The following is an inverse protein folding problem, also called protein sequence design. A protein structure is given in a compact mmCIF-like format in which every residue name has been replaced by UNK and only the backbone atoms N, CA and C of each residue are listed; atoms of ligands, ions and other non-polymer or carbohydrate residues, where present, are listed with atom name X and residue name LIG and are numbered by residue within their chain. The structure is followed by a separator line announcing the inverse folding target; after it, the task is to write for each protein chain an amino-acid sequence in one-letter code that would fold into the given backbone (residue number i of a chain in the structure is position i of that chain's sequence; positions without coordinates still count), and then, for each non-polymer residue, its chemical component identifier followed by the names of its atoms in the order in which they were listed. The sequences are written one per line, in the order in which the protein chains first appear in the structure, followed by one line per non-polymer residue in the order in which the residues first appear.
data_IF_123017218991
#
_entry.id   IF_123017218991
#
_cell.length_a   1.000
_cell.length_b   1.000
_cell.length_c   1.000
_cell.angle_alpha   90.00
_cell.angle_beta   90.00
_cell.angle_gamma   90.00
#
_symmetry.space_group_name_H-M   'P 1'
#
loop_
_entity.id
_entity.type
_entity.pdbx_description
1 polymer ?
#
# COMPACT_ATOMS: atom_id res chain seq x y z
N UNK A 1 -16.91 -13.32 -4.07
CA UNK A 1 -16.10 -13.86 -3.95
C UNK A 1 -14.98 -13.14 -4.69
N UNK A 2 -15.15 -12.28 -5.00
CA UNK A 2 -13.91 -11.34 -6.21
C UNK A 2 -14.07 -9.63 -5.58
N UNK A 3 -15.45 -9.59 -5.30
CA UNK A 3 -15.27 -7.86 -4.48
C UNK A 3 -14.74 -7.53 -3.24
N UNK A 4 -14.29 -9.00 -2.63
CA UNK A 4 -14.26 -8.11 -1.09
C UNK A 4 -12.15 -8.05 -1.42
N UNK A 5 -11.24 -8.94 -2.29
CA UNK A 5 -10.56 -8.75 -2.92
C UNK A 5 -9.89 -7.18 -3.31
N UNK A 6 -10.66 -7.17 -4.19
CA UNK A 6 -10.87 -5.62 -5.34
C UNK A 6 -11.21 -4.67 -3.96
N UNK A 7 -11.61 -4.03 -2.93
CA UNK A 7 -11.83 -3.28 -2.19
C UNK A 7 -11.47 -3.37 -1.07
N UNK A 8 -10.00 -4.01 -0.67
CA UNK A 8 -8.99 -4.03 -0.01
C UNK A 8 -8.36 -2.97 -0.49
N UNK A 9 -7.58 -3.69 -1.76
CA UNK A 9 -6.70 -2.30 -2.74
C UNK A 9 -6.74 -1.07 -2.82
N UNK A 10 -7.95 -0.80 -3.03
CA UNK A 10 -8.79 0.76 -2.67
C UNK A 10 -8.54 1.62 -1.85
N UNK A 11 -9.24 1.01 -0.49
CA UNK A 11 -8.96 1.54 0.62
C UNK A 11 -7.47 2.42 0.84
N UNK A 12 -6.27 1.66 0.28
CA UNK A 12 -5.57 1.93 0.64
C UNK A 12 -4.66 2.99 0.34
N UNK A 13 -4.51 2.76 -1.14
CA UNK A 13 -4.15 4.08 -1.98
C UNK A 13 -4.77 5.46 -1.72
N UNK A 14 -5.93 5.22 -1.63
CA UNK A 14 -6.58 6.49 -0.53
C UNK A 14 -5.56 6.96 0.62
N UNK A 15 -5.48 6.30 1.34
CA UNK A 15 -4.35 6.36 2.79
C UNK A 15 -2.86 6.78 2.24
N UNK A 16 -2.46 6.36 1.31
CA UNK A 16 -1.35 6.66 0.91
C UNK A 16 -1.21 8.03 -0.09
N UNK A 17 -2.20 8.15 -0.69
CA UNK A 17 -2.47 9.72 -1.00
C UNK A 17 -2.59 10.82 -0.20
N UNK A 18 -3.82 10.63 0.86
CA UNK A 18 -3.39 11.53 1.82
C UNK A 18 -2.87 11.33 2.88
N UNK A 19 -1.16 10.07 3.14
CA UNK A 19 -0.07 10.79 3.70
C UNK A 19 0.77 11.28 3.10
N UNK A 20 0.65 11.58 1.41
CA UNK A 20 1.86 12.35 0.28
C UNK A 20 1.30 13.50 0.49
N UNK A 21 0.07 13.88 0.89
CA UNK A 21 -0.46 15.19 1.08
C UNK A 21 -0.25 15.49 2.47
N UNK A 22 0.08 14.67 3.36
CA UNK A 22 0.19 14.99 4.57
C UNK A 22 1.66 15.50 5.30
N UNK A 23 2.64 14.65 4.21
CA UNK A 23 4.22 14.42 4.12
C UNK A 23 4.63 16.43 4.11
N UNK A 24 4.21 16.73 2.99
CA UNK A 24 4.19 18.22 2.50
C UNK A 24 3.82 19.30 3.27
N UNK A 25 2.75 18.51 3.87
CA UNK A 25 2.46 20.11 4.44
C UNK A 25 3.15 20.39 6.13
N UNK A 26 4.15 19.18 7.14
CA UNK A 26 4.38 19.09 8.37
C UNK A 26 5.68 18.98 7.89
N UNK A 27 6.28 18.79 7.05
CA UNK A 27 7.58 18.50 7.02
C UNK A 27 8.06 17.72 8.20
N UNK A 28 8.42 16.44 8.62
CA UNK A 28 8.76 15.80 9.38
C UNK A 28 8.39 14.49 9.30
N UNK A 29 9.61 13.47 10.09
CA UNK A 29 9.79 12.33 10.17
C UNK A 29 10.31 11.32 8.78
N UNK A 30 11.21 10.49 9.16
CA UNK A 30 12.13 9.32 7.76
C UNK A 30 10.62 8.18 7.63
N UNK A 31 10.06 8.07 8.64
CA UNK A 31 9.20 6.63 8.35
C UNK A 31 7.51 7.05 8.50
N UNK A 32 7.17 6.78 7.33
CA UNK A 32 5.19 6.78 7.46
C UNK A 32 4.84 6.02 8.43
N UNK A 33 3.91 6.64 9.36
CA UNK A 33 3.05 6.71 10.38
C UNK A 33 2.56 5.05 10.48
N UNK A 34 3.62 4.22 11.60
CA UNK A 34 3.15 2.55 11.78
C UNK A 34 1.12 2.10 11.22
N UNK A 35 0.52 3.13 11.48
CA UNK A 35 -0.73 2.89 11.09
C UNK A 35 -1.12 2.62 9.71
N UNK A 36 -0.39 4.20 9.28
CA UNK A 36 -0.06 3.90 7.78
C UNK A 36 0.38 2.47 7.07
N UNK A 37 1.54 2.52 7.82
CA UNK A 37 2.46 0.75 6.94
C UNK A 37 1.81 -0.03 7.25
N UNK A 38 1.00 -0.73 8.08
CA UNK A 38 0.08 -1.32 8.39
C UNK A 38 -1.05 -1.72 7.57
N UNK A 39 -1.81 -0.44 7.28
CA UNK A 39 -3.08 -0.42 6.71
C UNK A 39 -2.66 -0.57 5.28
N UNK A 40 -1.25 -0.04 4.69
CA UNK A 40 -0.79 -0.10 3.12
C UNK A 40 -0.30 -1.82 3.17
N UNK A 41 0.34 -2.75 4.13
CA UNK A 41 0.50 -3.82 3.93
C UNK A 41 -0.65 -4.96 4.26
N UNK A 42 -2.14 -4.60 4.56
CA UNK A 42 -3.26 -5.52 4.84
C UNK A 42 -3.99 -5.64 3.90
N UNK A 43 -3.69 -4.35 2.61
CA UNK A 43 -4.13 -4.93 1.41
C UNK A 43 -3.79 -4.25 0.11
N UNK A 44 -2.31 -4.44 0.17
CA UNK A 44 -1.52 -4.83 -1.12
C UNK A 44 -1.60 -6.86 -0.66
N UNK A 45 -1.54 -6.71 0.54
CA UNK A 45 -1.54 -8.40 1.00
C UNK A 45 -2.78 -8.96 1.49
N UNK A 46 -3.98 -8.93 0.99
CA UNK A 46 -5.03 -9.25 1.67
C UNK A 46 -5.47 -11.01 2.01
N UNK A 47 -4.33 -11.71 1.56
CA UNK A 47 -4.40 -12.97 2.13
C UNK A 47 -3.40 -13.29 3.19
N UNK A 48 -2.60 -12.36 3.60
CA UNK A 48 -1.11 -12.37 4.12
C UNK A 48 -1.90 -12.53 5.70
N UNK A 49 -2.92 -11.85 5.98
CA UNK A 49 -3.42 -11.57 7.97
C UNK A 49 -2.61 -11.05 8.21
N UNK A 50 -1.63 -10.08 7.71
CA UNK A 50 -0.90 -8.90 8.66
C UNK A 50 -1.38 -8.42 9.54
N UNK A 51 -0.71 -7.92 10.77
CA UNK A 51 -0.91 -7.46 12.42
C UNK A 51 -0.13 -6.71 12.56
N UNK A 52 1.45 -7.35 12.55
CA UNK A 52 2.27 -6.33 13.13
C UNK A 52 3.56 -6.58 12.31
N UNK A 53 4.54 -6.01 12.69
CA UNK A 53 5.59 -6.04 12.28
C UNK A 53 6.81 -6.58 12.70
N UNK A 54 6.16 -8.14 13.65
CA UNK A 54 7.44 -8.68 14.47
C UNK A 54 7.01 -9.94 13.74
N UNK A 55 6.44 -10.96 14.79
CA UNK A 55 5.53 -12.41 14.38
C UNK A 55 5.37 -12.63 13.16
N UNK A 56 4.65 -11.87 12.60
CA UNK A 56 3.94 -12.10 11.44
C UNK A 56 5.07 -11.97 10.03
N UNK A 57 6.31 -12.10 10.45
CA UNK A 57 7.03 -12.25 9.05
C UNK A 57 8.20 -12.97 9.27
N UNK A 58 8.29 -13.79 10.57
CA UNK A 58 9.08 -14.75 11.23
C UNK A 58 9.15 -16.16 9.66
N UNK A 59 7.90 -16.46 9.12
CA UNK A 59 8.17 -17.62 8.68
C UNK A 59 8.81 -17.36 6.86
N UNK A 60 8.65 -15.68 6.98
CA UNK A 60 9.27 -15.61 5.30
C UNK A 60 8.29 -15.59 4.41
N UNK A 61 6.57 -16.20 4.63
CA UNK A 61 5.75 -16.32 3.39
C UNK A 61 5.20 -14.62 3.42
N UNK A 62 4.64 -14.09 4.26
CA UNK A 62 4.68 -12.41 3.99
C UNK A 62 5.66 -11.62 3.42
N UNK A 63 6.86 -11.97 3.69
CA UNK A 63 7.91 -11.19 3.08
C UNK A 63 8.46 -11.23 1.76
N UNK A 64 7.93 -13.03 1.51
CA UNK A 64 7.98 -13.40 -0.31
C UNK A 64 6.72 -13.13 -1.34
N UNK A 65 5.47 -12.88 0.16
CA UNK A 65 3.81 -12.32 -0.81
C UNK A 65 4.48 -10.89 -0.88
N UNK A 66 5.08 -9.86 -0.10
CA UNK A 66 5.52 -8.64 -0.50
C UNK A 66 6.48 -8.56 -1.68
N UNK A 67 7.09 -9.13 -1.64
CA UNK A 67 8.05 -9.06 -3.30
C UNK A 67 7.41 -9.54 -4.35
N UNK A 68 6.66 -10.33 -4.14
CA UNK A 68 5.76 -11.09 -5.59
C UNK A 68 4.60 -10.07 -5.80
N UNK A 69 4.23 -9.19 -4.67
CA UNK A 69 3.14 -7.51 -4.94
C UNK A 69 4.01 -6.80 -5.35
N UNK A 70 5.17 -6.37 -5.09
CA UNK A 70 6.07 -5.36 -5.60
C UNK A 70 6.72 -5.90 -7.39
N UNK A 71 6.72 -7.06 -7.26
CA UNK A 71 7.04 -7.62 -9.05
C UNK A 71 6.74 -8.93 -8.90
N UNK A 72 5.19 -8.80 -9.75
CA UNK A 72 4.52 -10.09 -10.01
C UNK A 72 5.73 -11.14 -10.69
N UNK A 73 5.68 -12.41 -10.14
CA UNK A 73 6.24 -13.57 -10.80
C UNK A 73 8.19 -13.63 -10.32
N UNK A 74 8.71 -12.84 -9.29
CA UNK A 74 10.00 -12.52 -8.77
C UNK A 74 9.74 -14.06 -7.25
N UNK A 75 8.55 -14.40 -6.94
CA UNK A 75 8.19 -15.18 -6.44
C UNK A 75 6.91 -15.85 -6.00
N UNK A 76 6.81 -16.40 -7.09
CA UNK A 76 4.86 -16.79 -7.89
C UNK A 76 4.41 -17.82 -6.93
N UNK A 77 5.31 -18.78 -6.40
CA UNK A 77 5.06 -19.86 -5.50
C UNK A 77 5.24 -19.83 -4.04
N UNK A 78 4.95 -18.36 -3.33
CA UNK A 78 4.97 -17.78 -2.27
C UNK A 78 4.24 -18.97 -0.97
N UNK A 79 2.62 -18.78 -1.54
CA UNK A 79 1.75 -19.14 -1.02
C UNK A 79 2.17 -20.69 -0.92
N UNK A 80 3.02 -21.65 -0.95
CA UNK A 80 3.56 -22.95 -1.17
C UNK A 80 5.10 -23.30 -0.76
N UNK A 81 5.46 -22.36 -0.17
CA UNK A 81 6.45 -22.12 0.73
C UNK A 81 6.33 -23.20 1.62
N UNK A 82 7.03 -23.96 2.52
CA UNK A 82 7.03 -24.52 3.52
C UNK A 82 7.54 -23.28 5.20
N UNK A 83 6.39 -23.07 5.77
CA UNK A 83 6.34 -22.30 7.15
C UNK A 83 7.39 -22.52 7.95
N UNK A 84 8.11 -23.82 8.17
CA UNK A 84 8.99 -24.17 8.77
C UNK A 84 10.02 -23.83 8.78
N UNK A 85 10.31 -23.72 7.58
CA UNK A 85 11.67 -23.12 6.86
C UNK A 85 11.74 -21.57 7.03
N UNK A 86 11.47 -21.03 7.95
CA UNK A 86 11.74 -19.27 7.98
C UNK A 86 12.42 -18.63 7.95
N UNK A 87 13.96 -19.22 8.40
CA UNK A 87 15.51 -18.80 8.41
C UNK A 87 15.16 -18.94 6.30
N UNK A 88 15.45 -19.73 5.98
CA UNK A 88 15.63 -19.97 4.25
C UNK A 88 14.55 -18.73 3.85
N UNK A 89 13.41 -19.19 3.84
CA UNK A 89 12.53 -18.63 3.23
C UNK A 89 12.68 -16.49 3.72
N UNK A 90 13.26 -16.12 4.78
CA UNK A 90 13.39 -14.66 4.93
C UNK A 90 14.75 -14.35 4.48
N UNK A 91 15.97 -15.08 4.32
CA UNK A 91 16.92 -15.18 3.59
C UNK A 91 16.96 -14.53 2.41
N UNK A 92 16.39 -16.02 1.23
CA UNK A 92 15.95 -15.83 -0.43
C UNK A 92 14.96 -14.77 -0.74
N UNK A 93 14.28 -14.11 -0.02
CA UNK A 93 13.32 -12.97 0.07
C UNK A 93 13.72 -11.94 0.17
N UNK A 94 14.61 -11.55 1.60
CA UNK A 94 16.10 -10.47 1.34
C UNK A 94 17.10 -10.08 0.68
N UNK A 95 17.67 -11.25 -0.14
CA UNK A 95 18.67 -11.27 -0.95
C UNK A 95 17.77 -11.06 -2.61
N UNK A 96 16.63 -11.31 -2.31
CA UNK A 96 15.56 -10.84 -3.92
C UNK A 96 15.61 -9.24 -3.78
N UNK A 97 15.25 -8.79 -2.71
CA UNK A 97 14.77 -7.72 -2.50
C UNK A 97 15.64 -6.70 -2.43
N UNK A 98 17.36 -6.95 -2.41
CA UNK A 98 18.47 -6.17 -2.22
C UNK A 98 19.15 -5.94 -3.70
N UNK A 99 18.69 -7.49 -4.63
CA UNK A 99 18.87 -7.45 -6.11
C UNK A 99 17.96 -7.05 -6.81
N UNK A 100 17.15 -6.98 -6.89
CA UNK A 100 15.40 -6.58 -7.54
C UNK A 100 15.12 -4.80 -7.13
N UNK A 101 15.44 -4.42 -5.64
CA UNK A 101 14.58 -3.34 -6.11
C UNK A 101 15.86 -2.48 -4.89
N UNK A 102 17.09 -2.75 -4.69
CA UNK A 102 18.32 -2.12 -3.92
C UNK A 102 17.84 -1.83 -2.54
N UNK A 103 17.02 -2.89 -1.84
CA UNK A 103 16.55 -2.48 -0.68
C UNK A 103 17.76 -2.95 0.49
N UNK A 104 18.45 -2.39 1.06
CA UNK A 104 19.65 -2.74 2.01
C UNK A 104 19.42 -3.73 2.87
N UNK A 105 19.82 -4.43 3.20
CA UNK A 105 20.10 -5.35 3.98
C UNK A 105 20.35 -4.99 5.45
N UNK A 106 19.70 -4.12 6.23
CA UNK A 106 19.95 -3.35 7.35
C UNK A 106 19.38 -4.41 8.47
N UNK A 107 19.20 -5.10 8.16
CA UNK A 107 18.12 -6.35 9.53
C UNK A 107 19.02 -7.88 8.67
N UNK A 108 19.57 -8.45 9.31
CA UNK A 108 19.83 -9.75 9.13
C UNK A 108 19.05 -11.06 8.98
N UNK A 109 18.84 -11.98 7.98
CA UNK A 109 17.53 -12.68 7.55
C UNK A 109 17.62 -13.22 9.27
N UNK A 110 18.55 -14.15 9.57
CA UNK A 110 17.82 -14.62 11.24
C UNK A 110 17.79 -13.66 12.13
N UNK A 111 17.31 -12.13 12.37
CA UNK A 111 17.03 -11.34 12.89
C UNK A 111 15.21 -11.43 12.56
N UNK A 112 15.26 -11.03 11.35
CA UNK A 112 14.06 -11.24 10.39
C UNK A 112 13.00 -12.48 10.87
N UNK A 113 13.61 -13.64 10.90
CA UNK A 113 12.98 -14.91 10.61
C UNK A 113 12.78 -14.97 12.86
N UNK A 114 13.12 -14.54 13.22
CA UNK A 114 13.14 -14.49 14.42
C UNK A 114 12.03 -14.30 15.57
N UNK A 115 11.56 -14.84 16.40
CA UNK A 115 10.47 -14.69 17.55
C UNK A 115 10.78 -13.54 17.85
N UNK A 116 11.93 -12.82 18.31
CA UNK A 116 12.33 -12.01 18.99
C UNK A 116 12.35 -10.83 18.10
N UNK A 117 12.15 -10.71 16.69
CA UNK A 117 12.06 -9.84 15.58
C UNK A 117 10.90 -8.29 16.85
N UNK A 118 12.41 -7.23 16.96
CA UNK A 118 11.82 -5.58 17.73
C UNK A 118 10.94 -5.05 16.65
N UNK A 119 9.40 -4.38 17.13
CA UNK A 119 8.59 -3.78 16.02
C UNK A 119 9.74 -2.85 15.11
N UNK A 120 10.51 -1.91 16.02
CA UNK A 120 11.36 -0.89 15.01
C UNK A 120 12.02 -1.07 14.02
N UNK A 121 12.80 -2.31 13.75
CA UNK A 121 13.77 -3.24 13.17
C UNK A 121 13.10 -3.50 12.38
N UNK A 122 11.91 -4.13 12.42
CA UNK A 122 10.84 -4.44 11.39
C UNK A 122 10.20 -3.28 10.59
N UNK A 123 9.96 -2.58 11.16
CA UNK A 123 9.42 -0.83 10.37
C UNK A 123 10.45 -0.42 9.61
N UNK A 124 11.70 -0.27 10.51
CA UNK A 124 12.61 0.06 9.41
C UNK A 124 12.74 -0.30 8.53
N UNK A 125 13.32 -1.76 7.90
CA UNK A 125 13.12 -2.97 7.07
C UNK A 125 12.11 -2.74 6.10
N UNK A 126 10.82 -2.64 6.80
CA UNK A 126 9.47 -2.37 5.35
C UNK A 126 9.63 -0.90 5.01
N UNK A 127 9.56 0.32 5.78
CA UNK A 127 10.02 1.43 5.29
C UNK A 127 10.55 1.66 3.89
N UNK A 128 11.26 0.59 3.71
CA UNK A 128 12.26 1.05 1.98
C UNK A 128 11.06 0.61 0.59
N UNK A 129 9.86 -0.12 1.03
CA UNK A 129 9.10 -0.35 0.18
C UNK A 129 7.90 0.41 0.31
N UNK A 130 8.39 1.79 1.06
CA UNK A 130 6.98 2.70 1.37
C UNK A 130 7.70 4.18 1.36
N UNK A 131 8.77 4.22 1.57
CA UNK A 131 8.96 5.80 2.40
C UNK A 131 9.46 6.43 1.01
N UNK A 132 9.51 6.39 -0.26
CA UNK A 132 10.10 7.22 -1.25
C UNK A 132 9.03 7.06 -2.24
N UNK A 133 9.21 8.45 -3.16
CA UNK A 133 8.32 8.37 -4.68
C UNK A 133 9.49 7.26 -5.38
N UNK A 134 9.26 6.30 -5.85
CA UNK A 134 10.07 5.49 -6.88
C UNK A 134 10.41 3.95 -5.52
N UNK A 135 10.01 4.00 -4.54
CA UNK A 135 9.71 2.80 -3.87
C UNK A 135 9.30 1.34 -4.56
N UNK A 136 9.67 0.40 -4.11
CA UNK A 136 8.82 -1.10 -4.92
C UNK A 136 7.30 -0.97 -4.45
N UNK A 137 6.71 -0.32 -3.78
CA UNK A 137 5.73 -0.63 -3.08
C UNK A 137 4.73 0.44 -3.60
N UNK A 138 5.28 1.76 -3.82
CA UNK A 138 4.94 2.77 -4.23
C UNK A 138 4.44 2.60 -6.15
N UNK A 139 5.71 2.18 -6.73
CA UNK A 139 5.31 1.76 -8.25
C UNK A 139 4.34 0.76 -8.38
N UNK A 140 4.22 -0.12 -7.21
CA UNK A 140 3.77 -1.39 -7.50
C UNK A 140 1.57 -1.20 -7.01
N UNK A 141 1.98 0.05 -6.14
CA UNK A 141 0.42 0.24 -6.09
C UNK A 141 0.25 1.32 -7.37
N UNK A 142 0.89 1.91 -7.92
CA UNK A 142 0.93 3.16 -9.00
C UNK A 142 0.42 2.14 -10.07
N UNK A 143 0.92 1.12 -10.57
CA UNK A 143 0.51 0.56 -11.64
C UNK A 143 -0.77 -0.29 -11.54
N UNK A 144 -0.86 -0.41 -10.19
CA UNK A 144 -1.98 -1.37 -9.90
C UNK A 144 -3.44 -0.36 -9.95
N UNK A 145 -3.61 0.88 -9.99
CA UNK A 145 -4.08 1.58 -10.48
C UNK A 145 -4.65 2.10 -11.95
N UNK A 146 -3.38 1.85 -12.24
CA UNK A 146 -3.20 2.35 -13.88
C UNK A 146 -4.24 0.93 -14.20
N UNK A 147 -3.87 0.01 -13.85
CA UNK A 147 -4.59 -1.27 -14.51
C UNK A 147 -5.96 -1.23 -13.85
N UNK A 148 -6.75 -0.18 -12.90
CA UNK A 148 -7.87 -0.62 -13.00
C UNK A 148 -8.47 0.73 -13.47
N UNK A 149 -7.77 1.73 -13.46
CA UNK A 149 -8.28 2.91 -14.85
C UNK A 149 -7.61 3.05 -16.08
N UNK A 150 -7.73 2.27 -16.96
CA UNK A 150 -6.82 2.20 -18.44
C UNK A 150 -6.89 3.62 -19.17
N UNK A 151 -8.13 4.66 -18.92
CA UNK A 151 -8.55 5.43 -19.41
C UNK A 151 -7.90 6.48 -18.62
N UNK A 152 -7.17 6.55 -17.85
CA UNK A 152 -7.27 7.42 -16.68
C UNK A 152 -5.55 7.70 -16.71
N UNK A 153 -5.15 9.35 -16.68
CA UNK A 153 -3.88 9.28 -16.54
C UNK A 153 -3.32 9.36 -15.19
N UNK A 154 -2.62 8.72 -14.74
CA UNK A 154 -2.22 8.23 -13.23
C UNK A 154 -0.93 8.11 -13.46
N UNK A 155 -0.10 9.23 -12.91
CA UNK A 155 1.27 9.34 -13.07
C UNK A 155 2.07 9.09 -11.64
N UNK A 156 1.25 9.67 -10.71
CA UNK A 156 2.01 9.64 -9.26
C UNK A 156 0.24 9.68 -8.56
N UNK A 157 1.27 10.16 -6.83
CA UNK A 157 -0.09 9.99 -5.76
C UNK A 157 -0.26 11.27 -5.53
N UNK A 158 0.45 12.75 -5.94
CA UNK A 158 0.82 13.62 -5.37
C UNK A 158 0.14 14.81 -5.99
N UNK A 159 -0.18 14.69 -7.17
CA UNK A 159 -0.51 15.76 -8.07
C UNK A 159 -2.12 15.29 -9.23
N UNK A 160 -1.78 14.36 -9.40
CA UNK A 160 -3.22 14.12 -10.36
C UNK A 160 -4.12 13.09 -9.62
N UNK A 161 -4.25 12.82 -8.21
CA UNK A 161 -5.54 13.03 -7.12
C UNK A 161 -5.74 14.18 -7.13
N UNK A 162 -5.95 15.04 -7.34
CA UNK A 162 -6.49 16.48 -5.71
C UNK A 162 -7.43 17.18 -6.41
N UNK A 163 -7.76 16.93 -8.08
CA UNK A 163 -9.00 16.91 -8.32
C UNK A 163 -10.00 16.50 -8.35
N UNK A 164 -9.76 14.98 -7.48
CA UNK A 164 -10.66 13.88 -7.06
C UNK A 164 -11.38 13.33 -8.11
N UNK A 165 -10.99 13.31 -9.55
CA UNK A 165 -11.64 12.80 -10.70
C UNK A 165 -10.42 11.00 -10.56
N UNK A 166 -9.57 10.82 -10.48
CA UNK A 166 -9.18 9.56 -10.05
C UNK A 166 -9.86 9.16 -8.88
N UNK A 167 -9.77 9.08 -7.50
CA UNK A 167 -10.35 8.54 -6.58
C UNK A 167 -11.60 8.34 -7.15
N UNK A 168 -12.47 9.28 -7.40
CA UNK A 168 -13.88 8.82 -8.00
C UNK A 168 -14.14 7.78 -8.52
N UNK A 169 -13.04 7.49 -9.84
CA UNK A 169 -13.40 6.97 -11.28
C UNK A 169 -12.51 5.53 -10.25
N UNK A 170 -11.86 5.55 -9.06
CA UNK A 170 -11.73 4.22 -8.56
C UNK A 170 -12.90 3.64 -7.90
N UNK A 171 -13.45 4.84 -7.36
CA UNK A 171 -14.55 4.22 -6.46
C UNK A 171 -15.03 3.66 -7.27
N UNK A 172 -16.00 4.74 -8.66
CA UNK A 172 -16.92 4.03 -9.66
C UNK A 172 -16.57 2.57 -9.77
N UNK A 173 -15.31 2.35 -10.76
CA UNK A 173 -14.71 0.86 -10.89
C UNK A 173 -15.20 0.27 -10.39
N UNK A 174 -15.17 0.57 -9.04
CA UNK A 174 -15.41 -0.58 -7.93
C UNK A 174 -16.63 -0.72 -7.40
N UNK A 175 -17.48 -0.18 -7.84
CA UNK A 175 -19.34 -0.66 -7.69
C UNK A 175 -19.53 0.68 -6.79
N UNK A 176 -18.85 1.45 -6.03
CA UNK A 176 -18.64 2.90 -4.93
C UNK A 176 -20.00 3.94 -5.64
N UNK A 177 -20.70 4.05 -4.93
CA UNK A 177 -21.47 5.32 -5.23
C UNK A 177 -21.51 6.49 -5.57
N UNK A 178 -20.76 6.96 -6.72
CA UNK A 178 -20.27 8.80 -6.77
C UNK A 178 -21.47 9.45 -7.66
N UNK A 179 -21.95 9.97 -6.36
CA UNK A 179 -23.50 11.11 -7.09
C UNK A 179 -22.64 12.47 -7.92
N UNK A 180 -23.47 12.62 -9.13
CA UNK A 180 -22.39 13.78 -10.03
C UNK A 180 -21.51 13.74 -10.66
N UNK A 181 -20.76 12.54 -10.59
CA UNK A 181 -19.68 11.80 -11.03
C UNK A 181 -19.32 12.61 -12.80
N UNK A 182 -20.03 12.62 -13.63
CA UNK A 182 -20.40 13.20 -15.04
C UNK A 182 -20.20 14.68 -14.98
N UNK A 183 -20.21 14.98 -13.68
CA UNK A 183 -20.89 16.57 -13.88
C UNK A 183 -20.02 17.44 -12.88
N UNK A 184 -18.59 16.28 -12.60
CA UNK A 184 -17.62 16.65 -11.75
C UNK A 184 -16.14 17.88 -12.71
N UNK A 185 -16.30 19.21 -11.71
CA UNK A 185 -15.57 19.76 -12.54
C UNK A 185 -14.10 19.73 -11.50
N UNK A 186 -12.71 19.75 -12.88
CA UNK A 186 -11.52 20.03 -12.31
C UNK A 186 -10.97 20.91 -11.95
N UNK A 187 -11.67 22.09 -11.66
CA UNK A 187 -11.09 23.42 -11.41
C UNK A 187 -10.66 23.15 -9.86
N UNK A 188 -9.97 24.32 -9.32
CA UNK A 188 -9.40 24.16 -7.23
C UNK A 188 -10.82 24.42 -6.80
N UNK A 189 -11.24 24.73 -7.07
CA UNK A 189 -12.62 25.20 -6.34
C UNK A 189 -13.24 23.97 -5.70
N UNK A 190 -13.28 23.05 -6.87
CA UNK A 190 -14.56 21.75 -6.39
C UNK A 190 -13.47 20.72 -6.45
N UNK A 191 -12.12 20.51 -5.63
CA UNK A 191 -11.43 19.71 -5.51
C UNK A 191 -11.78 19.29 -3.96
N UNK A 192 -11.80 19.85 -2.92
CA UNK A 192 -12.47 19.33 -1.68
C UNK A 192 -13.57 18.86 -2.13
N UNK A 193 -15.07 19.31 -2.35
CA UNK A 193 -16.36 18.40 -2.62
C UNK A 193 -15.98 17.05 -3.53
N UNK A 194 -15.13 17.25 -4.58
CA UNK A 194 -14.88 15.92 -5.39
C UNK A 194 -14.50 14.65 -4.44
N UNK A 195 -13.47 15.51 -3.72
CA UNK A 195 -12.09 14.56 -2.89
C UNK A 195 -13.41 13.66 -1.88
N UNK A 196 -14.22 14.74 -1.09
CA UNK A 196 -15.45 14.20 0.15
C UNK A 196 -16.65 13.17 -0.54
N UNK A 197 -16.95 13.32 -1.68
CA UNK A 197 -17.65 12.43 -2.41
C UNK A 197 -17.02 11.11 -3.40
N UNK A 198 -15.40 11.11 -3.19
CA UNK A 198 -14.90 10.08 -3.18
C UNK A 198 -14.90 9.07 -2.42
N UNK A 199 -14.55 10.08 -1.10
CA UNK A 199 -14.25 9.56 -0.09
C UNK A 199 -15.72 8.86 0.71
N UNK A 200 -17.15 9.74 0.81
CA UNK A 200 -18.08 8.88 0.88
C UNK A 200 -18.43 7.86 0.07
N UNK A 201 -18.43 7.84 -1.22
CA UNK A 201 -18.95 6.47 -2.00
C UNK A 201 -17.80 5.35 -1.03
N UNK A 202 -16.39 5.56 -1.06
CA UNK A 202 -15.76 5.02 -0.40
C UNK A 202 -16.01 4.40 0.52
N UNK A 203 -16.90 4.90 1.95
CA UNK A 203 -16.65 4.45 3.15
C UNK A 203 -18.25 3.74 2.57
N UNK A 204 -18.91 4.20 1.83
CA UNK A 204 -20.03 2.93 1.18
C UNK A 204 -19.80 1.35 0.85
N UNK A 205 -18.66 1.54 0.27
CA UNK A 205 -17.73 0.05 0.43
C UNK A 205 -16.95 -0.32 1.38
N UNK A 206 -17.66 0.05 2.74
CA UNK A 206 -16.72 -0.20 3.93
C UNK A 206 -15.03 0.25 3.86
N UNK A 207 -14.80 1.21 2.95
CA UNK A 207 -13.63 1.68 3.15
C UNK A 207 -14.03 2.85 4.54
N UNK A 208 -12.70 2.81 5.41
CA UNK A 208 -12.20 3.32 6.54
C UNK A 208 -11.40 4.39 6.16
N UNK A 209 -11.33 5.77 6.27
CA UNK A 209 -9.85 6.31 6.71
C UNK A 209 -9.05 6.09 7.61
N UNK A 210 -7.63 5.91 7.12
CA UNK A 210 -6.89 5.23 8.31
C UNK A 210 -6.04 6.35 8.72
N UNK A 211 -6.50 7.81 8.70
CA UNK A 211 -6.27 8.51 9.57
C UNK A 211 -7.56 9.78 9.26
N UNK A 212 -8.35 10.36 10.40
CA UNK A 212 -8.10 11.45 10.42
C UNK A 212 -8.07 13.08 10.12
N UNK A 213 -8.50 13.61 9.05
CA UNK A 213 -8.25 14.73 9.07
C UNK A 213 -8.41 15.85 10.28
N UNK A 214 -7.04 15.78 11.36
CA UNK A 214 -7.43 16.76 12.67
C UNK A 214 -7.26 18.04 12.08
N UNK A 215 -8.69 18.90 11.90
CA UNK A 215 -8.98 20.31 11.60
C UNK A 215 -8.18 20.95 12.63
#
# INVERSE_FOLDING_TARGET
GNMDIHHGNLKLILGLIWSLIAHYQLGASNFPPKKLMLAWLKATLPDCKIKNFTSDWNNGLNLSALLDYCKPGLIPNWKRLNPHNGLENCQRAMELAERHFNIPMVLAPEYMASPNLDELSGMTYFSYFLKEEDSPGYYATLNWVKDQLPHHRVNNFRTDWNDGLVPSSLVKAKGGPVPGFSEMKTTPEYYISNLEVALDGGKKLGVTPVMEARY
#
